data_IF_459072961684
#
_entry.id   IF_459072961684
#
_cell.length_a   1.000
_cell.length_b   1.000
_cell.length_c   1.000
_cell.angle_alpha   90.00
_cell.angle_beta   90.00
_cell.angle_gamma   90.00
#
_symmetry.space_group_name_H-M   'P 1'
#
loop_
_entity.id
_entity.type
_entity.pdbx_description
1 polymer ?
#
# COMPACT_ATOMS: atom_id res chain seq x y z
N UNK A 1 1.19 9.47 -15.58
CA UNK A 1 1.98 8.07 -14.96
C UNK A 1 1.14 8.22 -13.75
N UNK A 2 0.27 8.94 -12.87
CA UNK A 2 -0.42 9.02 -12.14
C UNK A 2 -1.88 8.30 -12.43
N UNK A 3 -2.56 8.60 -13.46
CA UNK A 3 -3.78 7.97 -13.79
C UNK A 3 -3.84 6.34 -13.82
N UNK A 4 -2.37 6.06 -14.80
CA UNK A 4 -2.26 4.61 -14.52
C UNK A 4 -1.76 3.88 -13.38
N UNK A 5 -1.36 4.51 -12.30
CA UNK A 5 -0.85 4.15 -11.02
C UNK A 5 -2.68 3.66 -10.06
N UNK A 6 -3.52 4.78 -10.10
CA UNK A 6 -5.01 4.52 -9.78
C UNK A 6 -5.51 3.37 -10.45
N UNK A 7 -5.49 3.56 -11.79
CA UNK A 7 -6.33 2.32 -12.60
C UNK A 7 -5.49 0.89 -12.03
N UNK A 8 -4.54 0.95 -12.13
CA UNK A 8 -3.59 -0.55 -11.77
C UNK A 8 -4.28 -0.90 -10.33
N UNK A 9 -4.08 0.34 -9.23
CA UNK A 9 -4.73 0.24 -8.03
C UNK A 9 -6.18 -0.24 -7.62
N UNK A 10 -7.32 0.38 -8.67
CA UNK A 10 -8.75 -0.40 -8.40
C UNK A 10 -8.91 -1.53 -9.33
N UNK A 11 -7.54 -1.85 -10.54
CA UNK A 11 -7.85 -3.04 -11.12
C UNK A 11 -7.06 -4.30 -9.99
N UNK A 12 -6.34 -4.37 -9.75
CA UNK A 12 -5.01 -5.37 -9.59
C UNK A 12 -5.68 -5.77 -7.50
N UNK A 13 -6.74 -4.75 -7.06
CA UNK A 13 -7.40 -4.71 -5.42
C UNK A 13 -6.05 -5.08 -4.35
N UNK A 14 -5.11 -5.37 -4.57
CA UNK A 14 -3.60 -5.63 -3.27
C UNK A 14 -2.75 -4.90 -3.81
N UNK A 15 -2.02 -4.44 -2.82
CA UNK A 15 -0.89 -3.64 -2.48
C UNK A 15 -0.52 -4.57 -1.48
N UNK A 16 0.97 -4.73 -1.69
CA UNK A 16 1.58 -5.32 -0.68
C UNK A 16 2.24 -4.59 -0.07
N UNK A 17 2.44 -5.18 1.42
CA UNK A 17 3.07 -3.48 2.92
C UNK A 17 4.35 -4.46 2.81
N UNK A 18 5.98 -4.46 2.81
CA UNK A 18 6.99 -4.97 2.92
C UNK A 18 7.60 -4.05 4.45
N UNK A 19 7.24 -4.49 5.24
CA UNK A 19 8.06 -3.68 6.30
C UNK A 19 9.10 -4.24 7.11
N UNK A 20 9.96 -3.49 7.75
CA UNK A 20 10.86 -4.00 8.62
C UNK A 20 11.99 -4.88 7.70
N UNK A 21 12.00 -5.11 6.93
CA UNK A 21 12.58 -5.71 5.72
C UNK A 21 13.86 -5.45 5.46
N UNK A 22 14.96 -5.76 5.75
CA UNK A 22 16.34 -5.33 5.31
C UNK A 22 16.87 -4.84 3.99
N UNK A 23 17.30 -3.56 3.47
CA UNK A 23 16.79 -3.14 2.17
C UNK A 23 17.45 -4.45 0.86
N UNK A 24 18.48 -5.53 1.90
CA UNK A 24 19.13 -5.69 0.75
C UNK A 24 18.39 -7.34 0.72
N UNK A 25 17.50 -7.61 1.36
CA UNK A 25 16.43 -8.70 1.09
C UNK A 25 14.88 -8.14 0.43
N UNK A 26 14.88 -6.96 0.51
CA UNK A 26 14.42 -6.34 -0.34
C UNK A 26 13.48 -6.84 -1.46
N UNK A 27 14.55 -6.95 -2.67
CA UNK A 27 14.58 -7.23 -3.56
C UNK A 27 14.06 -8.40 -3.90
N UNK A 28 14.66 -9.98 -3.21
CA UNK A 28 13.73 -10.79 -3.47
C UNK A 28 12.38 -11.16 -2.70
N UNK A 29 11.90 -10.27 -1.87
CA UNK A 29 10.60 -10.39 -1.49
C UNK A 29 9.84 -9.72 -2.58
N UNK A 30 10.09 -8.75 -3.64
CA UNK A 30 9.40 -7.90 -4.55
C UNK A 30 9.57 -9.27 -5.64
N UNK A 31 10.66 -9.62 -5.84
CA UNK A 31 10.49 -10.85 -7.14
C UNK A 31 9.56 -12.24 -6.65
N UNK A 32 9.72 -12.34 -5.58
CA UNK A 32 8.56 -13.72 -5.21
C UNK A 32 7.46 -12.74 -5.02
N UNK A 33 6.99 -11.84 -4.88
CA UNK A 33 5.48 -11.37 -5.00
C UNK A 33 5.29 -11.22 -6.18
N UNK A 34 6.22 -10.98 -7.16
CA UNK A 34 6.30 -10.49 -8.63
C UNK A 34 5.56 -11.76 -9.08
N UNK A 35 6.51 -12.78 -8.67
CA UNK A 35 6.15 -14.32 -9.19
C UNK A 35 4.60 -14.99 -9.13
N UNK A 36 4.45 -14.81 -7.70
CA UNK A 36 2.77 -14.62 -6.82
C UNK A 36 2.04 -13.77 -7.59
N UNK A 37 2.19 -13.09 -8.74
CA UNK A 37 1.26 -12.17 -9.66
C UNK A 37 0.62 -10.65 -8.87
N UNK A 38 1.77 -10.58 -7.76
CA UNK A 38 1.44 -8.59 -7.50
C UNK A 38 2.50 -7.81 -8.13
N UNK A 39 1.35 -7.12 -8.27
CA UNK A 39 1.63 -5.51 -9.68
C UNK A 39 1.90 -4.71 -8.45
N UNK A 40 1.44 -4.66 -7.27
CA UNK A 40 2.00 -3.18 -6.91
C UNK A 40 2.24 -3.49 -5.16
N UNK A 41 3.10 -2.82 -5.14
CA UNK A 41 4.10 -2.66 -3.27
C UNK A 41 4.48 -1.90 -3.34
N UNK A 42 4.40 -1.47 -1.94
CA UNK A 42 5.11 -0.56 -0.93
C UNK A 42 6.51 -1.04 0.29
N UNK A 43 7.63 -0.75 0.06
CA UNK A 43 8.53 -0.32 1.43
C UNK A 43 8.35 0.60 2.27
N UNK A 44 8.39 0.28 3.20
CA UNK A 44 8.08 0.92 4.85
C UNK A 44 9.21 1.55 5.10
N UNK A 45 9.38 3.59 5.08
CA UNK A 45 10.28 3.28 6.19
C UNK A 45 9.73 3.07 7.80
N UNK A 46 10.93 3.20 8.61
CA UNK A 46 10.97 3.35 10.05
C UNK A 46 11.41 4.43 10.67
N UNK A 47 10.75 5.20 11.27
CA UNK A 47 9.61 6.15 12.34
C UNK A 47 10.99 6.40 13.63
N UNK A 48 11.45 4.84 13.91
CA UNK A 48 12.41 4.85 14.88
C UNK A 48 13.66 5.18 14.59
N UNK A 49 14.07 4.54 13.28
CA UNK A 49 15.30 4.49 12.75
C UNK A 49 15.86 5.52 11.81
N UNK A 50 15.87 7.31 11.58
CA UNK A 50 15.78 7.58 10.53
C UNK A 50 17.19 7.39 9.90
N UNK A 51 18.35 7.31 10.73
CA UNK A 51 19.39 6.83 9.95
C UNK A 51 18.82 5.51 8.26
N UNK A 52 18.22 4.68 8.50
CA UNK A 52 17.60 3.61 7.42
C UNK A 52 17.07 3.93 6.17
N UNK A 53 16.44 5.87 6.86
CA UNK A 53 15.62 6.17 5.42
C UNK A 53 16.27 6.17 4.03
N UNK A 54 17.32 6.32 4.20
CA UNK A 54 18.44 6.65 2.94
C UNK A 54 18.20 5.07 2.34
N UNK A 55 18.67 3.82 3.13
CA UNK A 55 18.76 2.97 2.58
C UNK A 55 17.39 2.19 2.25
N UNK A 56 16.02 2.63 2.92
CA UNK A 56 15.01 2.48 2.30
C UNK A 56 14.61 3.07 0.91
N UNK A 57 14.94 4.36 0.75
CA UNK A 57 14.63 5.15 -0.51
C UNK A 57 15.22 4.36 -1.59
N UNK A 58 16.97 3.90 -1.33
CA UNK A 58 17.37 2.92 -2.55
C UNK A 58 17.02 2.10 -2.65
N UNK A 59 16.07 1.19 -1.31
CA UNK A 59 15.55 -0.40 -2.02
C UNK A 59 14.32 -0.16 -3.08
N UNK A 60 13.41 1.35 -3.03
CA UNK A 60 12.73 1.24 -3.45
C UNK A 60 12.74 2.20 -5.00
N UNK A 61 14.41 2.63 -4.77
CA UNK A 61 14.59 2.85 -6.57
C UNK A 61 15.29 1.89 -7.04
N UNK A 62 16.20 0.72 -6.31
CA UNK A 62 16.09 -0.57 -7.02
C UNK A 62 15.46 -1.36 -7.63
N UNK A 63 14.67 -1.53 -6.55
CA UNK A 63 12.65 -2.41 -7.14
C UNK A 63 12.65 -1.72 -8.18
N UNK A 64 12.16 -0.35 -8.39
CA UNK A 64 11.44 0.36 -9.27
C UNK A 64 12.25 0.30 -10.82
N UNK A 65 13.35 0.38 -10.42
CA UNK A 65 14.29 -0.07 -11.79
C UNK A 65 14.11 -1.25 -12.44
N UNK A 66 14.06 -2.08 -11.49
CA UNK A 66 14.25 -3.97 -11.86
C UNK A 66 12.95 -4.16 -12.33
N UNK A 67 11.95 -3.66 -12.06
CA UNK A 67 10.46 -4.11 -12.39
C UNK A 67 9.70 -3.19 -13.28
N UNK A 68 10.35 -2.04 -13.66
CA UNK A 68 10.10 -0.86 -14.63
C UNK A 68 8.94 -1.69 -15.95
N UNK A 69 7.96 -0.91 -15.56
CA UNK A 69 6.67 -1.45 -16.83
C UNK A 69 6.30 -2.61 -16.26
N UNK A 70 6.51 -3.21 -15.04
CA UNK A 70 5.94 -4.64 -14.41
C UNK A 70 5.39 -4.72 -13.30
N UNK A 71 6.28 -3.60 -12.24
CA UNK A 71 5.29 -3.65 -10.75
C UNK A 71 5.59 -2.09 -10.63
N UNK A 72 4.46 -1.56 -9.91
CA UNK A 72 4.61 -0.45 -9.46
C UNK A 72 4.79 -0.46 -7.95
N UNK A 73 5.92 0.08 -7.60
CA UNK A 73 6.24 0.69 -6.40
C UNK A 73 5.84 2.07 -5.78
N UNK A 74 5.48 1.92 -4.38
CA UNK A 74 6.02 3.50 -3.67
C UNK A 74 6.04 2.83 -2.23
N UNK A 75 6.16 4.24 -1.37
CA UNK A 75 6.43 3.83 -0.24
C UNK A 75 5.52 4.01 1.18
N UNK A 76 5.61 3.46 2.11
CA UNK A 76 4.70 3.57 2.92
C UNK A 76 5.42 3.53 4.44
N UNK A 77 4.13 4.09 5.52
CA UNK A 77 4.83 5.12 6.57
C UNK A 77 5.35 6.49 6.63
N UNK A 78 4.71 7.06 5.69
CA UNK A 78 5.45 8.57 5.09
C UNK A 78 4.75 9.18 6.17
N UNK A 79 5.31 9.84 6.73
CA UNK A 79 4.62 10.82 8.13
C UNK A 79 4.85 12.37 7.58
N UNK A 80 5.97 12.70 6.70
CA UNK A 80 6.16 14.12 6.71
C UNK A 80 6.61 14.16 5.37
N UNK A 81 7.28 15.61 4.62
CA UNK A 81 7.44 15.97 3.58
C UNK A 81 8.33 15.39 2.87
N UNK A 82 9.75 15.17 3.94
CA UNK A 82 11.04 14.81 3.36
C UNK A 82 10.98 13.56 2.90
N UNK A 83 10.03 13.01 3.72
CA UNK A 83 9.92 11.35 3.05
C UNK A 83 9.28 10.76 1.68
N UNK A 84 8.37 11.92 1.49
CA UNK A 84 7.75 12.10 -0.25
C UNK A 84 8.68 12.26 -1.37
N UNK A 85 9.79 13.61 -0.74
CA UNK A 85 10.51 14.16 -1.52
C UNK A 85 11.68 12.76 -1.86
N UNK A 86 12.06 11.98 -1.09
CA UNK A 86 13.12 10.84 -1.06
C UNK A 86 12.62 9.90 -2.00
N UNK A 87 11.20 9.38 -1.49
CA UNK A 87 10.39 8.57 -2.92
C UNK A 87 10.49 8.89 -3.88
N UNK A 88 10.12 10.46 -4.17
CA UNK A 88 9.70 10.36 -5.74
C UNK A 88 11.13 10.57 -6.27
N UNK A 89 12.59 11.18 -5.79
CA UNK A 89 13.83 10.93 -6.03
C UNK A 89 13.99 9.85 -6.54
N UNK A 90 13.89 8.75 -5.12
CA UNK A 90 13.98 7.62 -6.12
C UNK A 90 12.88 6.65 -7.04
N UNK A 91 12.11 7.10 -7.59
CA UNK A 91 11.41 6.80 -8.70
C UNK A 91 10.35 6.14 -8.48
N UNK A 92 9.78 6.08 -6.81
CA UNK A 92 8.77 5.79 -6.33
C UNK A 92 7.03 6.51 -6.99
N UNK A 93 6.48 5.45 -7.05
CA UNK A 93 5.14 6.17 -7.48
C UNK A 93 4.08 6.25 -6.58
N UNK A 94 3.88 6.23 -5.85
CA UNK A 94 2.73 6.50 -4.77
C UNK A 94 3.12 6.23 -3.33
N UNK A 95 2.16 7.14 -2.40
CA UNK A 95 2.90 7.26 -0.60
C UNK A 95 1.53 6.64 -0.15
N UNK A 96 1.58 5.88 0.67
CA UNK A 96 1.23 5.56 1.63
C UNK A 96 1.61 6.11 3.00
N UNK A 97 0.84 6.71 3.59
CA UNK A 97 0.32 6.90 5.06
C UNK A 97 -0.18 6.31 6.05
N UNK A 98 0.11 6.40 7.35
CA UNK A 98 -0.89 5.70 8.52
C UNK A 98 -1.83 7.04 9.23
N UNK A 99 -1.70 8.33 9.10
CA UNK A 99 -2.36 9.00 9.11
C UNK A 99 -2.79 10.19 8.07
N UNK A 100 -4.16 10.96 8.79
CA UNK A 100 -3.86 11.81 7.74
C UNK A 100 -3.26 13.32 7.77
N UNK A 101 -2.16 13.32 6.93
CA UNK A 101 -1.46 14.75 7.27
C UNK A 101 -1.42 15.20 5.55
N UNK A 102 -1.86 16.22 5.97
CA UNK A 102 -2.37 17.39 4.82
C UNK A 102 -1.21 17.88 3.87
N UNK A 103 0.08 18.05 4.62
CA UNK A 103 1.13 18.55 4.18
C UNK A 103 1.95 17.26 3.10
N UNK A 104 1.86 16.43 3.63
CA UNK A 104 2.20 14.82 2.88
C UNK A 104 1.22 14.67 1.43
N UNK A 105 -0.16 14.82 1.77
CA UNK A 105 -1.14 14.77 0.58
C UNK A 105 -0.88 15.68 -0.55
N UNK A 106 -0.53 17.04 0.16
CA UNK A 106 -0.06 18.22 -0.87
C UNK A 106 0.75 17.94 -1.40
N UNK A 107 2.37 17.79 -0.86
CA UNK A 107 3.71 17.10 -1.46
C UNK A 107 3.16 16.32 -2.05
N UNK A 108 2.55 15.02 -1.56
CA UNK A 108 2.44 13.64 -2.77
C UNK A 108 1.96 14.56 -4.43
N UNK A 109 0.72 15.17 -3.91
CA UNK A 109 -0.15 15.76 -5.39
C UNK A 109 0.95 16.80 -6.43
N UNK A 110 1.16 18.00 -5.55
CA UNK A 110 3.19 18.27 -5.96
C UNK A 110 3.65 17.86 -7.51
N UNK A 111 3.90 16.45 -6.75
CA UNK A 111 5.27 15.98 -7.11
C UNK A 111 4.62 14.94 -8.41
N UNK A 112 3.08 14.79 -8.24
CA UNK A 112 2.53 14.14 -9.65
C UNK A 112 2.29 12.39 -9.21
N UNK A 113 2.41 12.29 -7.57
CA UNK A 113 2.72 10.83 -7.35
C UNK A 113 0.88 10.84 -6.84
N UNK A 114 0.63 9.71 -6.77
CA UNK A 114 -0.73 8.75 -6.36
C UNK A 114 -0.73 8.77 -4.80
N UNK A 115 -1.45 9.59 -4.20
CA UNK A 115 -1.58 9.77 -2.33
C UNK A 115 -2.76 9.09 -1.69
N UNK A 116 -2.47 8.20 -1.06
CA UNK A 116 -2.95 6.76 -0.55
C UNK A 116 -2.93 7.42 1.21
N UNK A 117 -3.34 8.52 1.99
CA UNK A 117 -3.12 8.72 3.06
C UNK A 117 -4.12 7.77 4.14
N UNK A 118 -3.80 7.49 5.59
CA UNK A 118 -4.38 6.83 6.47
C UNK A 118 -5.64 7.89 7.27
N UNK A 119 -6.62 7.19 7.36
CA UNK A 119 -7.59 7.32 8.04
C UNK A 119 -8.90 6.94 8.99
N UNK A 120 -9.52 6.85 10.02
CA UNK A 120 -10.67 5.81 10.38
C UNK A 120 -11.72 6.53 10.62
N UNK A 121 -11.50 7.91 10.84
CA UNK A 121 -13.24 8.38 10.89
C UNK A 121 -13.61 9.19 9.74
N UNK A 122 -14.80 9.40 9.44
CA UNK A 122 -15.73 10.26 8.44
C UNK A 122 -14.63 11.76 8.32
N UNK A 123 -14.76 12.03 9.67
CA UNK A 123 -14.03 13.45 9.27
C UNK A 123 -12.18 13.62 8.89
N UNK A 124 -11.36 12.60 9.23
CA UNK A 124 -10.25 12.46 9.12
C UNK A 124 -10.33 11.87 7.03
N UNK A 125 -11.27 11.30 6.63
CA UNK A 125 -11.84 10.46 5.63
C UNK A 125 -11.89 11.85 4.80
N UNK A 126 -13.04 12.69 4.95
CA UNK A 126 -13.37 14.15 4.29
C UNK A 126 -12.14 14.95 4.40
N UNK A 127 -10.78 14.80 5.19
CA UNK A 127 -10.55 15.60 5.54
C UNK A 127 -8.99 15.41 4.37
N UNK A 128 -8.90 14.34 4.34
CA UNK A 128 -7.85 13.97 3.05
C UNK A 128 -7.86 13.80 2.02
N UNK A 129 -9.83 13.23 1.72
CA UNK A 129 -10.17 13.41 0.23
C UNK A 129 -9.76 15.06 0.15
N UNK A 130 -10.41 15.81 0.51
CA UNK A 130 -10.82 17.50 0.72
C UNK A 130 -9.07 18.32 0.14
N UNK A 131 -8.47 17.26 1.31
CA UNK A 131 -6.58 17.58 0.62
C UNK A 131 -6.05 17.24 -0.76
N UNK A 132 -6.64 16.71 -1.68
CA UNK A 132 -6.39 15.98 -2.76
C UNK A 132 -6.17 14.28 -2.75
N UNK A 133 -6.07 13.55 -1.77
CA UNK A 133 -6.03 12.06 -1.19
C UNK A 133 -6.58 11.40 -2.84
N UNK A 134 -6.02 10.45 -3.02
CA UNK A 134 -6.61 9.66 -4.88
C UNK A 134 -7.71 8.49 -4.35
N UNK A 135 -6.58 7.97 -3.08
CA UNK A 135 -7.57 6.61 -2.34
C UNK A 135 -7.38 6.83 -1.34
N UNK A 136 -8.43 6.80 0.29
CA UNK A 136 -8.16 6.68 1.60
C UNK A 136 -7.89 5.26 1.77
N UNK A 137 -7.08 5.43 2.95
CA UNK A 137 -6.70 3.76 3.37
C UNK A 137 -7.15 4.16 4.61
N UNK A 138 -8.59 3.13 4.49
CA UNK A 138 -9.29 3.03 5.82
C UNK A 138 -8.15 2.19 6.76
N UNK A 139 -7.62 2.29 7.97
CA UNK A 139 -7.16 1.87 8.97
C UNK A 139 -6.79 2.32 10.30
N UNK A 140 -7.02 1.06 11.19
CA UNK A 140 -6.95 -0.04 11.16
C UNK A 140 -8.17 -1.05 10.84
N UNK A 141 -8.70 -1.78 9.30
CA UNK A 141 -10.24 -1.74 8.98
C UNK A 141 -10.60 -2.91 9.73
N UNK A 142 -9.46 -4.23 9.76
CA UNK A 142 -9.68 -5.21 10.02
C UNK A 142 -10.37 -5.57 11.45
N UNK A 143 -9.33 -4.34 12.63
CA UNK A 143 -10.23 -4.51 13.85
C UNK A 143 -12.01 -4.07 14.02
N UNK A 144 -12.18 -2.81 13.10
CA UNK A 144 -13.51 -2.22 12.91
C UNK A 144 -14.92 -3.39 11.89
N UNK A 145 -14.29 -4.49 11.05
CA UNK A 145 -14.39 -5.00 9.81
C UNK A 145 -15.01 -4.46 8.67
N UNK A 146 -15.85 -5.00 8.25
CA UNK A 146 -16.31 -4.55 6.92
C UNK A 146 -17.72 -3.93 7.21
N UNK A 147 -18.54 -3.59 7.99
CA UNK A 147 -19.83 -3.38 8.28
C UNK A 147 -19.30 -1.79 9.36
N UNK A 148 -18.46 -1.31 9.49
CA UNK A 148 -17.99 -0.38 9.86
C UNK A 148 -17.82 0.62 8.13
N UNK A 149 -16.62 0.08 7.14
CA UNK A 149 -16.57 0.43 5.90
C UNK A 149 -17.81 0.77 5.51
N UNK A 150 -19.01 0.02 5.49
CA UNK A 150 -20.14 0.05 4.58
C UNK A 150 -20.81 1.43 5.23
N UNK A 151 -20.78 1.15 6.43
CA UNK A 151 -22.00 2.43 7.27
C UNK A 151 -21.04 4.05 6.72
N UNK A 152 -19.36 3.77 7.02
CA UNK A 152 -19.11 5.17 6.66
C UNK A 152 -19.00 5.71 4.99
N UNK A 153 -19.33 4.54 3.91
CA UNK A 153 -19.68 4.75 2.65
C UNK A 153 -20.88 5.06 2.41
N UNK A 154 -21.83 4.56 2.92
CA UNK A 154 -23.14 5.06 2.24
C UNK A 154 -23.15 6.53 2.15
N UNK A 155 -22.95 7.79 3.80
CA UNK A 155 -22.84 9.18 3.05
C UNK A 155 -21.99 9.49 2.30
N UNK A 156 -20.66 8.83 2.03
CA UNK A 156 -19.26 9.35 1.79
C UNK A 156 -18.96 8.31 0.33
N UNK A 157 -20.47 8.15 -0.16
CA UNK A 157 -19.73 6.41 -1.53
C UNK A 157 -18.90 7.59 -2.40
N UNK A 158 -18.77 8.36 -2.65
CA UNK A 158 -17.87 9.36 -3.59
C UNK A 158 -16.22 9.20 -3.43
N UNK A 159 -15.71 8.70 -2.17
CA UNK A 159 -14.34 8.65 -1.75
C UNK A 159 -13.78 7.23 -1.95
N UNK A 160 -12.82 6.83 -2.76
CA UNK A 160 -12.49 5.71 -2.72
C UNK A 160 -11.59 5.15 -1.94
N UNK A 161 -11.73 4.20 -1.09
CA UNK A 161 -11.21 3.51 0.14
C UNK A 161 -10.77 2.36 0.11
N UNK A 162 -9.53 2.49 0.83
CA UNK A 162 -9.29 0.83 0.32
C UNK A 162 -8.95 0.38 2.30
N UNK A 163 -9.08 -0.95 1.90
CA UNK A 163 -9.40 -1.60 3.23
C UNK A 163 -7.52 -2.04 3.96
N UNK A 164 -6.86 -1.54 5.10
CA UNK A 164 -5.47 -1.95 5.68
C UNK A 164 -5.57 -2.20 7.02
N UNK A 165 -4.43 -2.93 7.08
CA UNK A 165 -4.77 -3.79 8.77
C UNK A 165 -5.78 -4.72 9.02
N UNK A 166 -4.81 -6.24 9.22
CA UNK A 166 -5.93 -6.95 9.57
C UNK A 166 -6.69 -8.11 8.44
N UNK A 167 -6.36 -7.73 7.75
CA UNK A 167 -6.81 -8.39 6.15
C UNK A 167 -5.99 -8.74 5.97
N UNK A 168 -6.70 -10.46 5.20
CA UNK A 168 -5.88 -11.66 4.66
C UNK A 168 -7.01 -12.33 3.29
N UNK A 169 -6.86 -13.36 2.83
CA UNK A 169 -7.35 -14.10 1.67
C UNK A 169 -8.83 -14.45 2.08
N UNK A 170 -8.75 -15.11 3.60
CA UNK A 170 -10.09 -14.86 4.14
C UNK A 170 -11.25 -14.05 4.37
N UNK A 171 -10.69 -13.06 4.19
CA UNK A 171 -11.78 -11.71 4.68
C UNK A 171 -11.73 -10.80 3.54
N UNK A 172 -10.61 -10.61 3.02
CA UNK A 172 -10.76 -9.66 2.15
C UNK A 172 -11.88 -9.64 1.38
N UNK A 173 -11.97 -10.84 0.79
CA UNK A 173 -13.62 -10.37 -0.63
C UNK A 173 -15.05 -9.77 0.37
N UNK A 174 -15.14 -9.50 1.80
CA UNK A 174 -16.08 -9.01 2.64
C UNK A 174 -15.49 -7.60 2.72
N UNK A 175 -14.84 -7.44 2.71
CA UNK A 175 -14.23 -6.05 2.70
C UNK A 175 -14.35 -5.13 0.62
N UNK A 176 -14.13 -5.96 -0.20
CA UNK A 176 -14.48 -5.26 -1.28
C UNK A 176 -16.09 -5.59 -1.32
N UNK A 177 -16.72 -6.44 -1.00
CA UNK A 177 -18.15 -6.24 -1.34
C UNK A 177 -19.26 -5.35 0.02
N UNK A 178 -18.45 -4.89 0.32
CA UNK A 178 -18.60 -3.45 1.74
C UNK A 178 -18.32 -2.24 1.03
N UNK A 179 -17.60 -2.66 -0.33
CA UNK A 179 -17.18 -1.23 -0.95
C UNK A 179 -15.64 -0.88 -1.04
N UNK A 180 -14.84 -1.53 -0.34
CA UNK A 180 -13.34 -0.99 -0.77
C UNK A 180 -13.24 -1.42 -2.26
N UNK A 181 -12.28 -0.59 -2.51
CA UNK A 181 -11.55 -0.58 -3.48
C UNK A 181 -10.55 -1.40 -4.09
N UNK A 182 -9.94 -1.47 -2.81
CA UNK A 182 -9.03 -2.75 -2.61
C UNK A 182 -8.50 -2.98 -0.99
N UNK A 183 -7.26 -3.53 -1.18
CA UNK A 183 -6.70 -3.64 0.26
C UNK A 183 -5.26 -3.37 0.56
N UNK A 184 -4.76 -3.15 1.50
CA UNK A 184 -2.78 -2.92 1.52
C UNK A 184 -3.10 -4.44 2.66
N UNK A 185 -1.85 -5.10 1.77
CA UNK A 185 -1.78 -6.52 2.64
C UNK A 185 -0.29 -6.76 3.23
N UNK A 186 -0.11 -6.46 4.50
CA UNK A 186 1.34 -6.73 5.17
C UNK A 186 1.71 -7.91 5.54
N UNK A 187 1.95 -8.26 6.81
CA UNK A 187 2.62 -9.88 7.05
C UNK A 187 2.24 -11.34 6.54
N UNK A 188 0.56 -11.36 6.50
CA UNK A 188 0.39 -12.31 5.82
C UNK A 188 0.74 -12.89 3.72
N UNK A 189 1.32 -11.55 3.15
CA UNK A 189 1.84 -11.60 2.38
C UNK A 189 3.44 -11.79 2.21
N UNK A 190 4.32 -10.58 2.94
CA UNK A 190 5.19 -10.09 3.60
C UNK A 190 6.18 -10.56 5.07
N UNK A 191 5.76 -12.07 5.30
CA UNK A 191 5.84 -12.85 6.43
C UNK A 191 7.50 -12.45 6.86
N UNK A 192 7.55 -11.82 8.27
CA UNK A 192 8.93 -11.79 8.34
C UNK A 192 9.94 -13.01 8.78
N UNK A 193 9.05 -14.03 9.58
CA UNK A 193 9.69 -15.65 9.76
C UNK A 193 10.13 -16.03 8.60
N UNK A 194 9.35 -15.76 7.62
CA UNK A 194 9.63 -16.40 6.00
C UNK A 194 11.04 -15.91 5.21
N UNK A 195 10.57 -14.65 5.18
CA UNK A 195 11.97 -13.55 5.09
C UNK A 195 13.68 -13.70 5.38
N UNK A 196 13.09 -14.03 6.63
CA UNK A 196 14.26 -14.41 7.56
C UNK A 196 15.13 -15.69 7.16
N UNK A 197 14.23 -16.53 6.88
CA UNK A 197 14.68 -17.89 6.97
C UNK A 197 15.00 -18.19 5.03
N UNK A 198 14.77 -16.98 4.73
CA UNK A 198 15.03 -17.47 2.92
C UNK A 198 14.04 -18.61 2.05
N UNK A 199 12.59 -18.78 3.21
CA UNK A 199 11.71 -19.15 2.44
C UNK A 199 10.51 -18.69 1.23
N UNK A 200 11.83 -17.51 0.56
CA UNK A 200 10.29 -17.14 -0.58
C UNK A 200 9.35 -17.75 -1.58
N UNK A 201 9.40 -18.72 -1.47
CA UNK A 201 8.78 -19.25 -2.24
C UNK A 201 7.30 -19.43 -1.47
N UNK A 202 7.33 -19.44 0.19
CA UNK A 202 6.20 -19.44 0.57
C UNK A 202 5.59 -18.09 0.15
N UNK A 203 5.79 -16.60 0.23
CA UNK A 203 5.82 -15.32 -0.08
C UNK A 203 4.46 -15.57 -1.46
N UNK A 204 5.18 -16.19 -2.47
CA UNK A 204 4.66 -16.89 -3.72
C UNK A 204 3.36 -17.12 -4.07
N UNK A 205 3.40 -18.21 -3.21
CA UNK A 205 2.13 -19.34 -2.39
C UNK A 205 1.20 -18.54 -2.14
N UNK A 206 1.38 -17.63 -1.02
CA UNK A 206 0.74 -16.69 0.05
C UNK A 206 -0.21 -15.52 -1.12
N UNK A 207 1.22 -15.18 -1.85
CA UNK A 207 0.50 -13.47 -2.98
C UNK A 207 -0.64 -14.69 -4.10
N UNK A 208 -0.16 -15.64 -4.65
CA UNK A 208 -1.00 -16.11 -5.44
C UNK A 208 -2.45 -16.66 -4.68
N UNK A 209 -2.43 -17.50 -3.62
CA UNK A 209 -3.53 -17.25 -2.74
C UNK A 209 -4.32 -16.14 -2.27
N UNK A 210 -3.76 -14.84 -1.99
CA UNK A 210 -4.34 -13.46 -1.55
C UNK A 210 -4.81 -13.32 -3.47
N UNK A 211 -4.32 -13.34 -4.20
CA UNK A 211 -4.66 -13.24 -5.66
C UNK A 211 -6.46 -14.03 -6.09
N UNK A 212 -6.24 -15.15 -6.00
CA UNK A 212 -7.24 -16.06 -6.21
C UNK A 212 -8.31 -15.21 -5.27
N UNK A 213 -8.47 -15.24 -4.24
CA UNK A 213 -9.98 -14.56 -3.43
C UNK A 213 -10.32 -13.62 -3.75
N UNK A 214 -9.52 -12.36 -4.91
CA UNK A 214 -9.89 -11.39 -5.24
C UNK A 214 -10.36 -11.14 -6.49
N UNK A 215 -10.15 -12.62 -7.27
CA UNK A 215 -10.13 -12.62 -8.89
C UNK A 215 -11.39 -12.30 -9.27
N UNK A 216 -13.14 -12.92 -8.07
CA UNK A 216 -13.98 -12.37 -8.81
C UNK A 216 -14.88 -10.86 -8.44
N UNK A 217 -13.67 -9.91 -8.16
CA UNK A 217 -13.27 -8.34 -7.92
C UNK A 217 -12.71 -7.52 -9.18
N UNK A 218 -12.19 -8.43 -9.83
CA UNK A 218 -11.54 -7.73 -10.60
C UNK A 218 -12.26 -7.68 -12.08
#
# INVERSE_FOLDING_TARGET
MRDKVIESALREKVIAIVRGVESEKCMKVAQALYDGGIRMMEVTYDQKNPDSWKSTAKAIGDIAKAFEGRMLVGAGTVTCTELVDMTHEAGGLFIISPDTNVDVIKRTRELGMVSMPGALTPTEIMTAHNAGADIVKLFPAGDLGPGYLKAVKAPISHVKMMAVGGINEKNIGDFLKAGAVGAGIGGNLANRTWIDAGEFDKITEAAKAMLAAVEEFK
#
